data_IF_240847875612
#
_entry.id   IF_240847875612
#
_cell.length_a   1.000
_cell.length_b   1.000
_cell.length_c   1.000
_cell.angle_alpha   90.00
_cell.angle_beta   90.00
_cell.angle_gamma   90.00
#
_symmetry.space_group_name_H-M   'P 1'
#
loop_
_entity.id
_entity.type
_entity.pdbx_description
1 polymer ?
#
# COMPACT_ATOMS: atom_id res chain seq x y z
N UNK A 1 -11.38 -8.78 -29.66
CA UNK A 1 -10.53 -9.10 -28.56
C UNK A 1 -9.86 -8.67 -27.72
N UNK A 2 -10.63 -8.72 -26.61
CA UNK A 2 -9.65 -7.90 -25.37
C UNK A 2 -8.51 -8.36 -24.78
N UNK A 3 -7.52 -7.33 -25.38
CA UNK A 3 -5.75 -7.21 -25.59
C UNK A 3 -5.41 -7.34 -24.28
N UNK A 4 -4.23 -7.91 -23.48
CA UNK A 4 -3.65 -7.61 -22.55
C UNK A 4 -2.84 -6.13 -22.54
N UNK A 5 -3.36 -5.50 -22.05
CA UNK A 5 -2.14 -3.74 -21.83
C UNK A 5 -0.85 -4.21 -20.78
N UNK A 6 0.32 -4.09 -21.01
CA UNK A 6 1.46 -3.65 -20.22
C UNK A 6 1.10 -2.40 -19.10
N UNK A 7 1.32 -2.92 -18.08
CA UNK A 7 1.29 -1.84 -16.61
C UNK A 7 2.70 -1.58 -16.03
N UNK A 8 2.71 -0.80 -15.73
CA UNK A 8 3.93 0.10 -14.53
C UNK A 8 2.93 0.89 -13.90
N UNK A 9 3.34 0.59 -12.37
CA UNK A 9 3.43 1.14 -11.28
C UNK A 9 4.32 2.53 -11.36
N UNK A 10 3.74 3.09 -11.37
CA UNK A 10 3.56 4.97 -11.24
C UNK A 10 2.72 5.73 -9.96
N UNK A 11 3.67 5.46 -8.87
CA UNK A 11 2.85 6.29 -7.57
C UNK A 11 3.42 7.51 -7.92
N UNK A 12 2.64 8.87 -7.59
CA UNK A 12 3.14 9.95 -7.96
C UNK A 12 3.65 10.40 -6.44
N UNK A 13 4.72 11.20 -6.96
CA UNK A 13 5.28 12.40 -5.56
C UNK A 13 4.62 12.92 -4.85
N UNK A 14 3.77 13.53 -4.65
CA UNK A 14 2.26 13.75 -4.29
C UNK A 14 1.82 12.77 -3.03
N UNK A 15 2.04 11.99 -3.86
CA UNK A 15 1.10 10.65 -2.94
C UNK A 15 2.04 10.13 -1.77
N UNK A 16 3.39 10.03 -1.90
CA UNK A 16 4.64 9.69 -1.29
C UNK A 16 4.53 11.05 -0.19
N UNK A 17 4.52 12.02 -0.31
CA UNK A 17 4.49 13.18 0.44
C UNK A 17 3.12 12.93 1.29
N UNK A 18 2.28 13.33 1.11
CA UNK A 18 1.11 12.72 1.31
C UNK A 18 1.23 11.56 2.64
N UNK A 19 1.88 10.83 2.29
CA UNK A 19 2.18 10.13 3.06
C UNK A 19 2.32 9.80 4.35
N UNK A 20 4.04 10.45 3.96
CA UNK A 20 4.57 11.07 5.01
C UNK A 20 4.53 12.08 6.32
N UNK A 21 3.45 13.37 5.50
CA UNK A 21 2.83 13.87 6.26
C UNK A 21 1.52 13.57 7.14
N UNK A 22 0.92 12.63 6.57
CA UNK A 22 -0.20 11.62 7.34
C UNK A 22 0.77 10.77 8.57
N UNK A 23 1.59 9.54 8.07
CA UNK A 23 2.42 8.93 9.15
C UNK A 23 3.18 10.66 10.02
N UNK A 24 3.50 11.65 10.21
CA UNK A 24 3.94 12.57 11.19
C UNK A 24 2.98 13.59 11.97
N UNK A 25 1.69 13.62 11.33
CA UNK A 25 0.94 14.08 12.09
C UNK A 25 -0.06 13.12 12.39
N UNK A 26 0.33 11.79 12.49
CA UNK A 26 -0.50 10.59 12.69
C UNK A 26 -0.72 10.98 15.08
N UNK A 27 -1.80 10.74 15.24
CA UNK A 27 -1.91 10.91 16.59
C UNK A 27 -1.89 9.74 17.21
N UNK A 28 -1.19 8.69 17.90
CA UNK A 28 -1.53 7.50 18.68
C UNK A 28 -2.20 7.68 20.30
N UNK A 29 -3.51 6.63 20.31
CA UNK A 29 -4.47 6.21 21.74
C UNK A 29 -3.07 5.49 22.31
N UNK A 30 -3.85 6.16 23.67
CA UNK A 30 -2.95 5.41 24.42
C UNK A 30 -3.51 3.62 24.80
N UNK A 31 -2.81 3.09 25.39
CA UNK A 31 -2.82 1.83 25.36
C UNK A 31 -2.90 1.15 27.16
N UNK A 32 -3.95 0.43 27.20
CA UNK A 32 -4.82 -0.29 28.42
C UNK A 32 -3.96 -1.18 28.84
N UNK A 33 -3.39 -1.28 29.65
CA UNK A 33 -2.29 -2.57 30.81
C UNK A 33 -1.70 -4.04 28.95
N UNK A 34 -0.69 -4.07 28.80
CA UNK A 34 0.01 -4.71 28.38
C UNK A 34 -0.70 -5.96 28.08
N UNK A 35 -1.94 -5.98 27.52
CA UNK A 35 -2.57 -7.29 26.92
C UNK A 35 -2.31 -7.98 25.81
N UNK A 36 -0.93 -7.62 25.30
CA UNK A 36 -0.98 -7.94 24.39
C UNK A 36 -1.75 -7.86 22.84
N UNK A 37 -2.23 -9.17 22.18
CA UNK A 37 -2.47 -8.72 20.83
C UNK A 37 -4.09 -9.43 21.31
N UNK A 38 -4.38 -9.60 22.45
CA UNK A 38 -6.00 -9.42 22.85
C UNK A 38 -6.76 -8.93 22.71
N UNK A 39 -6.66 -7.86 22.37
CA UNK A 39 -7.15 -7.08 21.77
C UNK A 39 -6.57 -5.77 20.48
N UNK A 40 -6.25 -6.77 19.44
CA UNK A 40 -5.90 -6.24 18.58
C UNK A 40 -4.45 -5.58 18.73
N UNK A 41 -3.34 -5.09 17.81
CA UNK A 41 -1.71 -4.36 17.63
C UNK A 41 -2.01 -4.10 18.70
N UNK A 42 -0.41 -4.03 19.07
CA UNK A 42 0.09 -3.34 20.53
C UNK A 42 0.41 -2.01 19.96
N UNK A 43 0.39 -1.19 20.76
CA UNK A 43 0.91 0.30 20.40
C UNK A 43 2.01 -0.14 20.06
N UNK A 44 2.94 -0.34 21.40
CA UNK A 44 4.78 -0.29 20.85
C UNK A 44 4.71 -1.20 19.24
N UNK A 45 4.40 -1.78 18.50
CA UNK A 45 4.17 -2.43 17.16
C UNK A 45 3.86 -1.18 15.91
N UNK A 46 2.31 -0.98 16.45
CA UNK A 46 1.90 0.50 15.59
C UNK A 46 2.85 1.44 15.87
N UNK A 47 3.64 2.33 16.69
CA UNK A 47 4.99 2.70 16.54
C UNK A 47 6.26 2.67 15.95
N UNK A 48 6.49 1.25 16.31
CA UNK A 48 7.65 0.44 15.50
C UNK A 48 7.19 1.06 13.91
N UNK A 49 6.28 0.24 13.46
CA UNK A 49 5.47 0.87 12.04
C UNK A 49 5.48 1.67 11.54
N UNK A 50 5.04 2.61 12.41
CA UNK A 50 5.06 4.45 12.04
C UNK A 50 6.62 4.61 11.67
N UNK A 51 7.65 4.54 12.43
CA UNK A 51 8.58 4.65 12.25
C UNK A 51 9.37 4.62 11.08
N UNK A 52 9.26 2.95 10.90
CA UNK A 52 9.82 2.38 10.10
C UNK A 52 9.30 3.00 8.49
N UNK A 53 7.74 3.20 8.17
CA UNK A 53 7.66 3.80 7.29
C UNK A 53 7.78 5.12 6.82
N UNK A 54 7.60 6.12 7.80
CA UNK A 54 8.19 7.78 8.20
C UNK A 54 9.61 7.70 7.54
N UNK A 55 10.77 7.07 8.04
CA UNK A 55 12.16 6.97 8.01
C UNK A 55 12.85 6.14 7.36
N UNK A 56 12.20 4.68 7.55
CA UNK A 56 13.43 3.34 6.89
C UNK A 56 12.84 2.77 5.22
N UNK A 57 11.55 3.63 5.21
CA UNK A 57 11.09 2.55 3.85
C UNK A 57 10.70 3.73 2.75
N UNK A 58 11.72 3.21 1.50
CA UNK A 58 11.84 3.55 -0.09
C UNK A 58 11.22 2.67 -0.78
N UNK A 59 9.71 4.00 -0.93
CA UNK A 59 8.84 2.96 -1.52
C UNK A 59 9.47 2.80 -3.12
N UNK A 60 10.56 3.92 -3.71
CA UNK A 60 11.27 4.28 -5.23
C UNK A 60 11.89 2.77 -5.29
N UNK A 61 12.63 2.37 -4.64
CA UNK A 61 13.11 0.93 -4.52
C UNK A 61 11.97 -0.18 -4.65
N UNK A 62 10.94 -0.44 -3.72
CA UNK A 62 10.38 -1.48 -4.31
C UNK A 62 9.07 -1.20 -5.43
N UNK A 63 9.20 0.02 -5.88
CA UNK A 63 8.74 0.22 -6.79
C UNK A 63 8.72 -0.18 -8.32
N UNK A 64 10.57 0.11 -8.04
CA UNK A 64 11.50 -0.43 -9.50
C UNK A 64 11.52 -1.92 -9.50
N UNK A 65 11.63 -2.84 -8.36
CA UNK A 65 11.35 -4.07 -8.03
C UNK A 65 10.12 -4.70 -8.18
N UNK A 66 9.07 -3.95 -8.19
CA UNK A 66 7.88 -4.64 -8.70
C UNK A 66 7.82 -4.38 -10.33
N UNK A 67 8.52 -3.51 -10.53
CA UNK A 67 7.95 -3.03 -11.98
C UNK A 67 9.45 -4.05 -13.00
N UNK A 68 10.10 -4.63 -12.20
CA UNK A 68 10.73 -5.50 -12.89
C UNK A 68 9.92 -6.73 -13.43
N UNK A 69 9.18 -6.99 -13.01
CA UNK A 69 8.27 -8.24 -13.00
C UNK A 69 7.34 -8.31 -14.28
N UNK A 70 7.40 -8.45 -15.38
CA UNK A 70 5.99 -8.21 -16.31
C UNK A 70 5.01 -8.40 -15.73
N UNK A 71 4.10 -6.67 -16.17
CA UNK A 71 2.74 -6.62 -15.53
C UNK A 71 1.80 -6.09 -16.04
N UNK A 72 0.63 -6.71 -15.90
CA UNK A 72 -0.47 -6.44 -17.41
C UNK A 72 -1.64 -6.09 -16.55
N UNK A 73 -2.91 -5.49 -17.34
CA UNK A 73 -3.90 -4.53 -17.31
C UNK A 73 -4.90 -5.71 -18.36
N UNK A 74 -6.02 -5.95 -18.06
CA UNK A 74 -7.15 -6.63 -18.73
C UNK A 74 -8.62 -6.25 -18.37
N UNK A 75 -9.81 -5.91 -19.49
CA UNK A 75 -11.23 -5.33 -19.32
C UNK A 75 -11.39 -7.00 -19.24
N UNK A 76 -12.06 -6.92 -18.04
CA UNK A 76 -13.24 -8.10 -17.83
C UNK A 76 -14.66 -8.18 -17.70
N UNK A 77 -15.78 -8.71 -18.22
CA UNK A 77 -16.43 -8.50 -18.13
C UNK A 77 -17.36 -9.32 -16.87
N UNK A 78 -17.81 -8.68 -15.56
CA UNK A 78 -18.68 -9.65 -13.95
C UNK A 78 -20.21 -8.91 -14.40
N UNK A 79 -20.37 -10.13 -14.44
CA UNK A 79 -22.04 -10.41 -14.16
C UNK A 79 -22.11 -9.63 -12.91
N UNK A 80 -23.14 -9.04 -13.33
CA UNK A 80 -23.74 -7.62 -11.79
C UNK A 80 -22.40 -7.08 -11.89
N UNK A 81 -21.83 -6.86 -11.77
CA UNK A 81 -20.81 -5.70 -11.43
C UNK A 81 -20.09 -5.13 -12.79
N UNK A 82 -20.51 -5.44 -14.45
CA UNK A 82 -19.71 -4.63 -15.69
C UNK A 82 -18.98 -4.80 -16.19
N UNK A 83 -17.54 -4.32 -16.79
CA UNK A 83 -17.10 -4.33 -16.98
C UNK A 83 -15.64 -3.77 -15.97
N UNK A 84 -14.53 -4.56 -15.68
CA UNK A 84 -14.32 -3.96 -15.26
C UNK A 84 -12.31 -4.01 -15.58
N UNK A 85 -11.53 -3.38 -14.93
CA UNK A 85 -9.74 -3.71 -15.69
C UNK A 85 -9.24 -4.06 -14.35
N UNK A 86 -8.88 -5.45 -14.70
CA UNK A 86 -7.88 -6.59 -13.81
C UNK A 86 -6.15 -6.44 -14.08
N UNK A 87 -5.59 -5.96 -13.02
CA UNK A 87 -4.57 -6.02 -12.85
C UNK A 87 -3.85 -7.40 -12.26
N UNK A 88 -3.00 -8.14 -13.17
CA UNK A 88 -2.14 -9.27 -12.69
C UNK A 88 -0.62 -8.98 -13.37
N UNK A 89 0.22 -10.06 -12.56
CA UNK A 89 1.35 -10.31 -13.06
C UNK A 89 1.64 -11.68 -13.50
#
# INVERSE_FOLDING_TARGET
>A
MTSEQPFKIAVSDDALTLLKRKLDDTRLPDEVSATGWAHGAPLADIRRLVSRWRDGYDWRTHERELNALPRFTRAVTVEGFGEMNVHYC
#
